data_IF_646932191699
#
_entry.id   IF_646932191699
#
_cell.length_a   1.000
_cell.length_b   1.000
_cell.length_c   1.000
_cell.angle_alpha   90.00
_cell.angle_beta   90.00
_cell.angle_gamma   90.00
#
_symmetry.space_group_name_H-M   'P 1'
#
loop_
_entity.id
_entity.type
_entity.pdbx_description
1 polymer ?
#
# COMPACT_ATOMS: atom_id res chain seq x y z
N UNK A 1 -28.04 7.73 41.90
CA UNK A 1 -28.21 7.13 41.07
C UNK A 1 -26.80 5.81 41.31
N UNK A 2 -27.59 4.73 41.23
CA UNK A 2 -26.19 3.39 41.87
C UNK A 2 -25.60 2.92 40.31
N UNK A 3 -24.20 3.06 40.07
CA UNK A 3 -23.57 2.44 38.54
C UNK A 3 -23.53 0.89 38.48
N UNK A 4 -24.24 0.36 39.43
CA UNK A 4 -24.68 -1.37 39.70
C UNK A 4 -25.80 -1.80 38.91
N UNK A 5 -26.35 -1.07 38.34
CA UNK A 5 -27.84 -0.74 38.14
C UNK A 5 -27.76 -2.22 36.25
N UNK A 6 -28.27 -3.09 36.31
CA UNK A 6 -27.37 -4.15 34.94
C UNK A 6 -28.78 -3.46 33.68
N UNK A 7 -29.48 -2.38 34.12
CA UNK A 7 -30.21 -1.72 33.22
C UNK A 7 -29.31 -0.57 32.41
N UNK A 8 -27.91 -0.26 33.12
CA UNK A 8 -27.56 0.88 32.24
C UNK A 8 -26.04 -0.07 31.48
N UNK A 9 -26.24 -1.08 31.30
CA UNK A 9 -25.46 -1.53 30.77
C UNK A 9 -25.44 -1.50 29.26
N UNK A 10 -24.65 -0.01 28.18
CA UNK A 10 -24.94 0.07 27.13
C UNK A 10 -23.85 -0.66 26.51
N UNK A 11 -24.61 -1.67 25.85
CA UNK A 11 -24.02 -2.19 24.95
C UNK A 11 -22.89 -1.34 23.89
N UNK A 12 -21.58 -1.78 23.80
CA UNK A 12 -20.65 -0.39 22.72
C UNK A 12 -20.91 -1.51 21.59
N UNK A 13 -21.52 -0.46 20.89
CA UNK A 13 -21.64 -0.58 19.58
C UNK A 13 -20.05 0.91 18.78
N UNK A 14 -19.68 -0.92 18.49
CA UNK A 14 -18.72 0.14 17.15
C UNK A 14 -18.98 1.27 16.35
N UNK A 15 -18.54 2.18 16.57
CA UNK A 15 -18.90 3.54 15.51
C UNK A 15 -18.69 3.26 13.94
N UNK A 16 -20.24 2.93 13.06
CA UNK A 16 -19.68 2.61 12.01
C UNK A 16 -18.82 3.66 10.90
N UNK A 17 -17.98 3.83 11.18
CA UNK A 17 -17.10 4.56 10.54
C UNK A 17 -17.53 5.15 8.99
N UNK A 18 -17.97 6.08 8.68
CA UNK A 18 -18.47 6.28 7.46
C UNK A 18 -17.66 6.70 6.50
N UNK A 19 -17.48 6.17 5.32
CA UNK A 19 -16.24 6.03 4.36
C UNK A 19 -15.56 7.48 4.48
N UNK A 20 -16.72 8.40 4.21
CA UNK A 20 -16.30 10.00 4.17
C UNK A 20 -15.57 10.68 5.06
N UNK A 21 -15.37 9.57 6.49
CA UNK A 21 -14.36 10.33 7.50
C UNK A 21 -12.80 9.16 7.56
N UNK A 22 -12.62 8.61 6.32
CA UNK A 22 -11.43 7.95 6.31
C UNK A 22 -10.45 8.94 5.86
N UNK A 23 -9.25 8.95 6.30
CA UNK A 23 -7.74 9.60 6.22
C UNK A 23 -7.35 9.08 5.07
N UNK A 24 -7.30 10.20 4.01
CA UNK A 24 -6.72 9.87 2.51
C UNK A 24 -5.50 9.31 2.66
N UNK A 25 -5.62 8.10 2.03
CA UNK A 25 -4.18 7.45 1.94
C UNK A 25 -2.77 8.18 1.02
N UNK A 26 -1.81 8.65 2.31
CA UNK A 26 -1.24 9.37 1.92
C UNK A 26 0.20 8.30 1.64
N UNK A 27 0.05 6.89 2.04
CA UNK A 27 0.85 6.28 2.18
C UNK A 27 0.98 5.23 0.66
N UNK A 28 0.08 5.64 -0.25
CA UNK A 28 -0.23 4.52 -1.29
C UNK A 28 0.33 6.43 -2.34
N UNK A 29 -0.06 7.37 -2.36
CA UNK A 29 0.42 8.34 -2.97
C UNK A 29 1.87 8.24 -2.41
N UNK A 30 2.66 8.23 -1.37
CA UNK A 30 4.36 8.13 -1.75
C UNK A 30 4.72 6.93 -2.01
N UNK A 31 4.04 6.10 -2.05
CA UNK A 31 4.42 4.93 -2.95
C UNK A 31 4.41 4.88 -4.22
N UNK A 32 3.74 5.35 -4.98
CA UNK A 32 3.47 5.75 -6.62
C UNK A 32 4.42 6.47 -6.88
N UNK A 33 4.58 7.46 -6.06
CA UNK A 33 5.93 8.91 -6.63
C UNK A 33 6.98 8.06 -6.45
N UNK A 34 7.60 7.66 -5.26
CA UNK A 34 8.70 6.79 -4.73
C UNK A 34 8.91 5.64 -6.30
N UNK A 35 7.90 4.80 -6.48
CA UNK A 35 8.27 3.73 -7.74
C UNK A 35 8.40 4.65 -8.80
N UNK A 36 7.65 5.47 -9.24
CA UNK A 36 7.99 6.06 -10.56
C UNK A 36 9.46 6.79 -10.96
N UNK A 37 9.17 7.45 -9.63
CA UNK A 37 11.08 8.03 -9.59
C UNK A 37 12.25 7.21 -9.80
N UNK A 38 12.17 6.49 -8.85
CA UNK A 38 13.11 5.00 -8.11
C UNK A 38 12.95 4.16 -9.48
N UNK A 39 11.90 4.23 -10.53
CA UNK A 39 12.17 3.44 -12.18
C UNK A 39 12.64 4.22 -12.87
N UNK A 40 12.69 5.56 -13.13
CA UNK A 40 13.28 6.55 -13.98
C UNK A 40 14.91 6.52 -13.75
N UNK A 41 15.11 6.82 -12.32
CA UNK A 41 16.70 6.48 -11.86
C UNK A 41 17.42 5.63 -12.11
N UNK A 42 16.54 4.00 -11.79
CA UNK A 42 17.07 2.80 -11.62
C UNK A 42 17.68 2.94 -10.28
N UNK A 43 17.19 3.51 -9.56
CA UNK A 43 17.63 3.33 -7.92
C UNK A 43 16.69 2.44 -7.07
N UNK A 44 17.71 1.39 -6.79
CA UNK A 44 17.07 -0.24 -5.79
C UNK A 44 16.40 0.71 -4.63
N UNK A 45 17.29 1.46 -3.79
CA UNK A 45 16.83 1.87 -2.43
C UNK A 45 15.30 2.49 -2.74
N UNK A 46 15.48 3.56 -3.74
CA UNK A 46 14.35 4.04 -3.66
C UNK A 46 12.68 3.31 -3.87
N UNK A 47 13.04 2.13 -5.10
CA UNK A 47 12.22 0.83 -5.20
C UNK A 47 11.63 -0.20 -3.94
N UNK A 48 12.74 0.18 -3.28
CA UNK A 48 12.42 -0.88 -2.03
C UNK A 48 12.01 0.16 -1.22
N UNK A 49 12.03 1.28 -0.65
CA UNK A 49 10.82 2.02 -0.12
C UNK A 49 9.64 2.03 -0.53
N UNK A 50 9.77 2.53 -2.03
CA UNK A 50 8.06 2.53 -2.41
C UNK A 50 7.26 1.18 -1.96
N UNK A 51 7.78 0.20 -2.36
CA UNK A 51 7.45 -0.95 -1.87
C UNK A 51 6.48 -0.85 -0.76
N UNK A 52 7.71 -0.98 0.56
CA UNK A 52 7.24 -0.70 1.91
C UNK A 52 6.02 0.14 2.33
N UNK A 53 5.95 1.49 1.67
CA UNK A 53 4.93 1.94 1.44
C UNK A 53 3.70 1.39 0.44
N UNK A 54 3.62 0.98 -0.03
CA UNK A 54 2.49 0.24 -0.48
C UNK A 54 2.11 -0.46 -0.28
N UNK A 55 2.71 -1.56 0.68
CA UNK A 55 2.43 -2.49 1.66
C UNK A 55 1.55 -2.05 2.67
N UNK A 56 2.28 -1.20 3.01
CA UNK A 56 1.40 -0.42 4.48
C UNK A 56 0.15 0.08 4.13
N UNK A 57 0.13 0.99 2.76
CA UNK A 57 -1.23 1.29 1.93
C UNK A 57 -2.25 0.37 1.60
N UNK A 58 -1.69 -0.72 1.27
CA UNK A 58 -2.83 -1.91 1.04
C UNK A 58 -3.41 -2.62 2.54
N UNK A 59 -2.62 -3.12 3.52
CA UNK A 59 -2.45 -3.58 5.20
C UNK A 59 -3.44 -2.41 5.54
N UNK A 60 -3.49 -0.88 5.45
CA UNK A 60 -4.47 0.17 6.21
C UNK A 60 -5.76 -0.05 5.05
N UNK A 61 -5.93 -0.79 4.09
CA UNK A 61 -7.58 -0.57 3.71
C UNK A 61 -8.58 -1.33 4.19
N UNK A 62 -9.32 -0.21 4.64
CA UNK A 62 -10.44 -0.70 5.46
C UNK A 62 -11.62 -1.23 4.34
N UNK A 63 -12.40 -2.18 4.75
CA UNK A 63 -12.88 -3.05 3.59
C UNK A 63 -13.90 -2.45 3.05
N UNK A 64 -14.42 -1.12 2.83
CA UNK A 64 -15.37 -0.40 2.30
C UNK A 64 -14.58 0.54 0.68
N UNK A 65 -13.65 0.27 0.71
CA UNK A 65 -13.00 0.58 -0.87
C UNK A 65 -13.52 0.06 -2.09
N UNK A 66 -15.17 0.17 -2.26
CA UNK A 66 -15.46 -0.93 -3.63
C UNK A 66 -14.96 -0.22 -4.90
N UNK A 67 -13.91 -0.35 -5.34
CA UNK A 67 -13.15 -0.21 -6.70
C UNK A 67 -11.57 -0.14 -7.01
N UNK A 68 -11.46 -1.42 -7.95
CA UNK A 68 -10.13 -1.88 -8.68
C UNK A 68 -9.43 -0.63 -9.02
N UNK A 69 -10.07 0.12 -9.96
CA UNK A 69 -9.12 1.40 -9.97
C UNK A 69 -8.43 2.28 -9.40
N UNK A 70 -9.09 2.22 -8.26
CA UNK A 70 -8.23 3.32 -6.89
C UNK A 70 -8.04 2.65 -5.78
N UNK A 71 -7.81 1.28 -5.77
CA UNK A 71 -7.47 0.59 -4.40
C UNK A 71 -5.94 0.46 -4.55
N UNK A 72 -5.56 0.56 -3.51
CA UNK A 72 -4.22 0.47 -2.71
C UNK A 72 -3.58 -0.89 -3.43
N UNK A 73 -4.73 -1.91 -3.95
CA UNK A 73 -3.34 -2.70 -4.40
C UNK A 73 -3.36 -2.75 -6.32
N UNK A 74 -3.51 -1.66 -6.63
CA UNK A 74 -2.82 -1.20 -7.91
C UNK A 74 -1.90 -0.43 -7.75
N UNK A 75 -1.56 0.29 -6.92
CA UNK A 75 -0.06 0.44 -6.26
C UNK A 75 1.00 -0.25 -5.94
N UNK A 76 0.78 -2.03 -5.13
CA UNK A 76 1.54 -2.49 -5.10
C UNK A 76 1.79 -3.03 -6.38
N UNK A 77 0.81 -3.59 -7.44
CA UNK A 77 1.02 -4.26 -8.15
C UNK A 77 2.34 -3.48 -9.60
N UNK A 78 1.37 -1.97 -9.10
CA UNK A 78 2.99 -0.97 -9.85
C UNK A 78 4.41 -1.42 -9.08
N UNK A 79 4.03 -1.21 -7.94
CA UNK A 79 5.75 -1.34 -7.12
C UNK A 79 6.21 -2.30 -7.15
N UNK A 80 5.69 -3.51 -7.69
CA UNK A 80 6.04 -5.32 -7.68
C UNK A 80 6.69 -4.99 -9.10
N UNK A 81 6.41 -4.57 -10.24
CA UNK A 81 6.40 -4.47 -11.26
C UNK A 81 7.42 -4.04 -11.60
N UNK A 82 7.84 -2.25 -11.01
CA UNK A 82 8.76 -1.56 -11.01
C UNK A 82 10.12 -2.31 -10.60
N UNK A 83 9.87 -2.85 -9.73
CA UNK A 83 10.90 -3.74 -9.00
C UNK A 83 11.67 -5.22 -9.91
N UNK A 84 10.52 -5.65 -10.61
CA UNK A 84 10.72 -6.66 -11.49
C UNK A 84 11.64 -6.02 -12.83
N UNK A 85 10.69 -4.95 -13.61
CA UNK A 85 11.59 -4.55 -14.45
C UNK A 85 13.14 -4.10 -13.88
N UNK A 86 13.40 -3.38 -12.76
CA UNK A 86 14.61 -3.23 -12.58
C UNK A 86 15.61 -4.45 -12.25
N UNK A 87 15.03 -5.31 -11.96
CA UNK A 87 15.63 -6.59 -11.38
C UNK A 87 16.16 -7.79 -12.81
N UNK A 88 15.18 -7.64 -13.64
CA UNK A 88 15.04 -8.46 -14.68
C UNK A 88 16.45 -8.24 -15.78
N UNK A 89 16.75 -7.29 -15.94
CA UNK A 89 17.79 -7.38 -16.70
C UNK A 89 19.14 -7.85 -16.29
N UNK A 90 19.33 -7.86 -15.03
CA UNK A 90 20.73 -7.95 -14.81
C UNK A 90 20.38 -9.95 -14.19
N UNK A 91 19.50 -9.99 -13.91
CA UNK A 91 18.70 -11.42 -13.84
C UNK A 91 19.41 -12.33 -15.26
N UNK A 92 18.59 -11.36 -16.17
CA UNK A 92 19.15 -11.98 -17.85
C UNK A 92 20.35 -12.01 -18.46
N UNK A 93 20.70 -10.95 -18.06
CA UNK A 93 22.25 -10.84 -18.30
C UNK A 93 23.09 -12.19 -17.39
N UNK A 94 23.37 -12.21 -16.39
CA UNK A 94 23.85 -12.91 -15.58
C UNK A 94 23.70 -14.44 -16.23
N UNK A 95 22.08 -15.01 -16.93
CA UNK A 95 21.67 -16.13 -17.22
C UNK A 95 21.99 -16.45 -18.83
N UNK A 96 22.17 -15.05 -18.98
CA UNK A 96 22.66 -15.08 -20.82
C UNK A 96 24.05 -15.15 -21.02
N UNK A 97 25.18 -14.90 -19.63
CA UNK A 97 26.48 -14.97 -20.53
C UNK A 97 26.92 -13.52 -20.76
N UNK A 98 25.64 -12.60 -21.22
CA UNK A 98 26.06 -11.75 -21.49
C UNK A 98 26.32 -10.60 -20.65
N UNK A 99 27.63 -9.74 -20.67
CA UNK A 99 28.20 -9.08 -19.94
C UNK A 99 27.86 -7.42 -20.67
N UNK A 100 26.34 -6.61 -20.49
CA UNK A 100 26.01 -5.97 -20.30
C UNK A 100 26.80 -4.57 -19.62
#
# INVERSE_FOLDING_TARGET
>A
MDPRRPDSIVEYKPEVKRVEDDDPDVAGFVALVLSIVGLMIRNRTALWIGTVFAVESYLNQRASEGGLLGSPAATIMFSTLSLLMNYLPEIVAAYSGIKI
#
